data_IF_032176022499
#
_entry.id   IF_032176022499
#
_cell.length_a   1.000
_cell.length_b   1.000
_cell.length_c   1.000
_cell.angle_alpha   90.00
_cell.angle_beta   90.00
_cell.angle_gamma   90.00
#
_symmetry.space_group_name_H-M   'P 1'
#
loop_
_entity.id
_entity.type
_entity.pdbx_description
1 polymer ?
#
# COMPACT_ATOMS: atom_id res chain seq x y z
N UNK A 1 17.41 6.98 6.94
CA UNK A 1 16.60 6.21 5.91
C UNK A 1 15.06 6.51 6.40
N UNK A 2 14.66 7.40 5.13
CA UNK A 2 13.16 7.57 5.58
C UNK A 2 12.15 6.51 4.83
N UNK A 3 11.15 6.36 5.31
CA UNK A 3 9.91 5.67 4.85
C UNK A 3 9.33 6.72 3.43
N UNK A 4 9.16 6.62 2.49
CA UNK A 4 8.94 7.63 1.71
C UNK A 4 7.43 6.51 0.70
N UNK A 5 6.24 7.71 1.31
CA UNK A 5 4.86 6.92 0.46
C UNK A 5 4.91 7.21 -0.68
N UNK A 6 4.60 7.11 -2.01
CA UNK A 6 4.68 6.88 -3.71
C UNK A 6 2.78 7.34 -3.72
N UNK A 7 2.55 8.34 -4.45
CA UNK A 7 1.40 8.64 -5.24
C UNK A 7 2.34 8.66 -6.67
N UNK A 8 1.30 8.03 -7.64
CA UNK A 8 0.42 7.02 -8.11
C UNK A 8 1.25 5.91 -7.06
N UNK A 9 0.10 5.01 -6.12
CA UNK A 9 0.61 3.98 -5.25
C UNK A 9 1.51 2.96 -6.69
N UNK A 10 1.06 2.54 -7.47
CA UNK A 10 1.33 2.02 -8.78
C UNK A 10 2.82 2.09 -9.34
N UNK A 11 3.50 3.11 -9.24
CA UNK A 11 4.87 3.71 -9.96
C UNK A 11 5.85 2.74 -9.51
N UNK A 12 6.39 1.94 -10.57
CA UNK A 12 7.96 1.37 -10.49
C UNK A 12 9.25 1.87 -9.92
N UNK A 13 8.97 3.08 -11.28
CA UNK A 13 9.81 3.81 -11.57
C UNK A 13 9.89 4.82 -10.30
N UNK A 14 9.13 5.70 -9.35
CA UNK A 14 9.58 6.45 -8.17
C UNK A 14 10.07 4.90 -7.19
N UNK A 15 9.37 3.75 -7.35
CA UNK A 15 9.62 3.05 -6.05
C UNK A 15 11.11 2.85 -5.87
N UNK A 16 11.82 2.58 -7.46
CA UNK A 16 13.17 2.14 -8.12
C UNK A 16 13.84 3.36 -7.25
N UNK A 17 13.51 4.62 -8.14
CA UNK A 17 14.25 6.03 -7.69
C UNK A 17 14.76 6.38 -6.15
N UNK A 18 13.28 6.22 -4.98
CA UNK A 18 13.46 6.25 -3.91
C UNK A 18 14.17 5.09 -3.34
N UNK A 19 14.38 4.15 -3.25
CA UNK A 19 15.08 2.62 -3.24
C UNK A 19 16.99 2.99 -3.52
N UNK A 20 16.78 3.52 -4.67
CA UNK A 20 18.71 3.97 -5.30
C UNK A 20 19.32 5.11 -4.47
N UNK A 21 18.56 6.08 -4.25
CA UNK A 21 18.79 7.22 -3.01
C UNK A 21 19.31 6.50 -1.35
N UNK A 22 18.73 5.22 -0.97
CA UNK A 22 18.98 5.02 0.05
C UNK A 22 17.63 5.01 1.06
N UNK A 23 16.52 5.34 0.89
CA UNK A 23 15.11 4.90 1.10
C UNK A 23 14.39 4.09 1.26
N UNK A 24 13.47 3.95 1.93
CA UNK A 24 12.27 2.59 1.97
C UNK A 24 10.84 3.43 0.80
N UNK A 25 10.62 2.88 -0.31
CA UNK A 25 9.93 2.82 -0.93
C UNK A 25 8.34 2.16 -0.35
N UNK A 26 7.29 2.89 0.16
CA UNK A 26 6.24 2.30 0.62
C UNK A 26 4.95 2.99 -0.69
N UNK A 27 4.98 1.57 -1.25
CA UNK A 27 4.10 1.33 -2.23
C UNK A 27 3.18 0.48 -2.47
N UNK A 28 2.29 0.85 -3.30
CA UNK A 28 1.25 -0.84 -3.50
C UNK A 28 1.63 -1.92 -3.82
N UNK A 29 2.80 -1.51 -4.79
CA UNK A 29 3.24 -3.28 -5.00
C UNK A 29 4.17 -4.02 -3.90
N UNK A 30 5.06 -3.09 -3.38
CA UNK A 30 5.89 -3.65 -2.12
C UNK A 30 4.53 -4.22 -1.09
N UNK A 31 3.56 -3.64 -0.91
CA UNK A 31 2.58 -4.17 -0.11
C UNK A 31 1.61 -5.18 -0.34
N UNK A 32 1.57 -5.44 -1.95
CA UNK A 32 1.12 -6.72 -2.46
C UNK A 32 2.19 -8.19 -2.63
N UNK A 33 3.19 -7.71 -2.66
CA UNK A 33 4.68 -8.44 -2.80
C UNK A 33 4.48 -9.16 -1.76
N UNK A 34 4.80 -8.55 -0.02
CA UNK A 34 4.35 -9.13 1.28
C UNK A 34 3.04 -10.24 1.08
N UNK A 35 2.28 -9.96 0.77
CA UNK A 35 1.20 -10.72 0.53
C UNK A 35 1.47 -12.43 -0.08
N UNK A 36 1.72 -11.81 -0.70
CA UNK A 36 2.10 -12.80 -2.05
C UNK A 36 3.23 -14.41 -1.84
N UNK A 37 4.02 -13.27 -1.47
CA UNK A 37 5.52 -14.15 -1.03
C UNK A 37 5.81 -14.54 0.30
N UNK A 38 4.88 -14.29 1.10
CA UNK A 38 4.38 -15.07 3.13
C UNK A 38 4.34 -16.25 2.39
N UNK A 39 5.85 -16.89 2.97
CA UNK A 39 5.49 -18.93 2.78
C UNK A 39 4.15 -19.55 3.83
N UNK A 40 3.47 -20.16 3.35
CA UNK A 40 2.29 -20.97 4.14
C UNK A 40 1.97 -21.73 3.40
N UNK A 41 2.25 -23.02 4.08
CA UNK A 41 2.11 -24.30 3.48
C UNK A 41 0.63 -24.64 3.15
N UNK A 42 -0.27 -23.83 3.72
CA UNK A 42 -1.86 -24.22 4.10
C UNK A 42 -2.59 -23.32 3.81
N UNK A 43 -2.03 -22.28 3.38
CA UNK A 43 -3.24 -21.16 2.62
C UNK A 43 -2.94 -20.50 0.87
N UNK A 44 -3.78 -20.39 0.04
CA UNK A 44 -3.58 -20.50 -0.87
C UNK A 44 -3.71 -18.41 -0.68
N UNK A 45 -3.09 -18.57 -2.12
CA UNK A 45 -2.27 -16.95 -1.69
C UNK A 45 -3.19 -15.42 -0.95
N UNK A 46 -2.90 -14.99 0.19
CA UNK A 46 -3.18 -14.45 1.11
C UNK A 46 -4.98 -13.55 0.61
N UNK A 47 -5.72 -14.12 -0.02
CA UNK A 47 -7.24 -13.60 -0.25
C UNK A 47 -7.24 -12.42 0.62
N UNK A 48 -8.10 -11.29 -0.27
CA UNK A 48 -8.58 -10.37 0.22
C UNK A 48 -9.88 -11.08 1.65
N UNK A 49 -9.97 -11.05 3.23
CA UNK A 49 -10.39 -11.11 3.75
C UNK A 49 -11.32 -10.38 4.15
N UNK A 50 -12.69 -10.24 4.84
CA UNK A 50 -13.43 -9.53 5.24
C UNK A 50 -13.04 -8.30 6.16
N UNK A 51 -11.74 -9.07 7.16
CA UNK A 51 -11.19 -7.79 7.69
C UNK A 51 -10.48 -7.02 6.61
N UNK A 52 -10.20 -6.74 6.13
CA UNK A 52 -9.12 -6.04 4.97
C UNK A 52 -10.30 -4.62 4.90
N UNK A 53 -11.07 -4.94 4.24
CA UNK A 53 -12.27 -3.42 3.99
C UNK A 53 -12.46 -3.21 5.09
N UNK A 54 -12.41 -3.42 6.70
CA UNK A 54 -13.04 -3.30 8.14
C UNK A 54 -11.98 -1.98 8.51
N UNK A 55 -10.70 -2.64 8.21
CA UNK A 55 -9.50 -1.62 8.48
C UNK A 55 -9.45 -0.66 7.40
N UNK A 56 -10.07 -0.84 6.41
CA UNK A 56 -10.12 0.82 5.66
C UNK A 56 -11.15 1.83 6.21
N UNK A 57 -12.24 1.01 6.53
CA UNK A 57 -12.95 2.26 7.46
C UNK A 57 -12.21 3.01 8.58
N UNK A 58 -11.17 2.52 9.14
CA UNK A 58 -10.48 3.98 9.55
C UNK A 58 -9.73 5.20 8.70
N UNK A 59 -9.52 5.28 7.38
CA UNK A 59 -9.46 6.22 6.39
C UNK A 59 -10.69 6.66 5.62
N UNK A 60 -11.82 5.92 5.11
CA UNK A 60 -13.09 5.79 4.21
C UNK A 60 -14.49 5.35 4.85
N UNK A 61 -14.99 6.75 4.72
CA UNK A 61 -16.46 6.32 4.80
C UNK A 61 -17.11 5.16 4.43
N UNK A 62 -18.52 4.91 5.23
CA UNK A 62 -19.00 3.31 4.89
C UNK A 62 -19.67 3.54 3.54
N UNK A 63 -19.80 5.00 3.12
CA UNK A 63 -20.51 4.99 1.80
C UNK A 63 -19.86 4.90 0.76
N UNK A 64 -18.32 4.68 0.75
CA UNK A 64 -17.75 4.91 -0.45
C UNK A 64 -17.49 3.97 -1.15
N UNK A 65 -17.35 3.23 -2.49
CA UNK A 65 -17.18 2.17 -3.18
C UNK A 65 -16.50 1.24 -2.41
N UNK A 66 -16.43 0.04 -2.18
CA UNK A 66 -15.36 -0.96 -1.87
C UNK A 66 -14.18 -0.84 -2.58
N UNK A 67 -13.71 -0.51 -3.70
CA UNK A 67 -12.36 -0.64 -4.51
C UNK A 67 -11.98 0.55 -3.53
N UNK A 68 -12.33 1.88 -3.02
CA UNK A 68 -11.92 2.43 -2.17
C UNK A 68 -11.26 2.11 -0.78
N UNK A 69 -12.67 1.75 -0.33
CA UNK A 69 -12.25 0.89 1.39
C UNK A 69 -10.96 -0.22 1.21
N UNK A 70 -10.81 -1.08 -0.20
CA UNK A 70 -9.97 -2.11 -0.07
C UNK A 70 -8.82 -1.47 -0.63
N UNK A 71 -8.37 -0.12 -1.33
CA UNK A 71 -7.19 0.76 -1.43
C UNK A 71 -6.83 1.25 -0.38
N UNK A 72 -7.82 1.39 0.40
CA UNK A 72 -7.37 2.26 1.64
C UNK A 72 -6.91 1.68 2.90
N UNK A 73 -7.23 0.06 3.01
CA UNK A 73 -6.44 -0.71 4.22
C UNK A 73 -5.22 -1.14 3.25
N UNK A 74 -4.75 -0.64 2.27
CA UNK A 74 -3.72 -0.92 1.96
C UNK A 74 -2.96 -0.15 2.12
N UNK A 75 -3.64 1.30 1.58
CA UNK A 75 -2.40 2.64 1.64
C UNK A 75 -2.49 3.39 3.00
N UNK A 76 -3.66 3.34 3.90
CA UNK A 76 -3.88 3.66 5.20
C UNK A 76 -2.63 3.43 5.98
N UNK A 77 -2.38 2.04 5.89
CA UNK A 77 -0.99 1.76 7.11
C UNK A 77 0.63 2.28 6.40
N UNK A 78 0.39 2.24 5.34
CA UNK A 78 1.54 2.98 4.84
C UNK A 78 1.80 4.58 5.15
N UNK A 79 0.55 5.57 5.15
CA UNK A 79 0.59 6.50 5.01
C UNK A 79 0.90 7.26 6.71
N UNK A 80 0.28 6.20 7.42
CA UNK A 80 0.44 6.34 9.10
C UNK A 80 1.94 5.87 9.20
N UNK A 81 2.99 5.14 8.59
CA UNK A 81 3.96 5.02 8.72
C UNK A 81 5.12 5.74 7.83
N UNK A 82 4.43 6.47 6.73
CA UNK A 82 5.75 7.53 6.27
C UNK A 82 5.83 8.77 6.36
N UNK A 83 7.29 8.91 6.24
CA UNK A 83 8.23 10.17 7.10
C UNK A 83 8.15 11.37 5.83
N UNK A 84 7.60 10.65 4.94
CA UNK A 84 7.92 11.77 3.55
C UNK A 84 6.63 11.04 2.67
N UNK A 85 6.64 11.95 1.42
CA UNK A 85 5.85 11.48 0.34
C UNK A 85 6.63 12.59 -1.12
N UNK A 86 6.17 11.71 -2.22
CA UNK A 86 6.13 11.92 -3.24
C UNK A 86 4.55 11.71 -3.67
N UNK A 87 3.89 13.29 -4.34
CA UNK A 87 2.97 12.82 -4.80
C UNK A 87 2.58 13.66 -5.92
N UNK A 88 2.22 12.56 -7.40
CA UNK A 88 1.79 13.28 -8.51
C UNK A 88 0.67 13.55 -9.35
N UNK A 89 -0.29 14.47 -9.25
CA UNK A 89 -1.65 14.34 -9.28
C UNK A 89 -1.87 13.94 -10.70
N UNK A 90 -1.21 14.45 -11.46
CA UNK A 90 -1.45 14.42 -13.13
C UNK A 90 -0.71 13.02 -14.03
N UNK A 91 -0.46 11.93 -13.04
CA UNK A 91 0.14 10.95 -13.69
C UNK A 91 -0.85 9.57 -14.51
#
# INVERSE_FOLDING_TARGET
MAKVFIYPATSLILSDLVARYGHTPLSSAVAIRERIQTAGLESPPLQITPEEPKKGLKWAAVEVPAGVRGRMSLYGPQIEACEAAIIINDA
#
